data_IF_123442692750
#
_entry.id   IF_123442692750
#
_cell.length_a   1.000
_cell.length_b   1.000
_cell.length_c   1.000
_cell.angle_alpha   90.00
_cell.angle_beta   90.00
_cell.angle_gamma   90.00
#
_symmetry.space_group_name_H-M   'P 1'
#
loop_
_entity.id
_entity.type
_entity.pdbx_description
1 polymer ?
2 polymer ?
3 non-polymer ?
4 water ?
#
# COMPACT_ATOMS: atom_id res chain seq x y z
N UNK A 1 16.15 1.36 9.85
CA UNK A 1 15.44 0.24 9.23
C UNK A 1 15.65 0.48 7.73
N UNK A 2 15.62 -0.58 6.96
CA UNK A 2 15.76 -0.45 5.49
C UNK A 2 14.31 -0.35 5.05
N UNK A 3 13.99 0.73 4.33
CA UNK A 3 12.57 0.90 3.92
C UNK A 3 12.25 0.19 2.62
N UNK A 4 11.51 -0.88 2.66
CA UNK A 4 11.16 -1.62 1.44
C UNK A 4 9.67 -1.78 1.27
N UNK A 5 9.17 -1.72 0.07
CA UNK A 5 7.71 -1.93 -0.16
C UNK A 5 7.35 -3.35 0.30
N UNK A 6 6.23 -3.44 1.02
CA UNK A 6 5.73 -4.74 1.48
C UNK A 6 5.96 -5.21 2.89
N UNK A 7 6.91 -4.63 3.59
CA UNK A 7 7.33 -4.97 4.93
C UNK A 7 6.37 -4.47 5.97
N UNK A 8 6.36 -5.18 7.10
CA UNK A 8 5.49 -4.84 8.22
C UNK A 8 6.00 -3.62 8.99
N UNK A 9 5.02 -2.92 9.58
CA UNK A 9 5.20 -1.75 10.44
C UNK A 9 3.97 -1.74 11.36
N UNK A 10 4.11 -1.31 12.61
CA UNK A 10 2.98 -1.30 13.54
C UNK A 10 2.66 0.17 13.77
N UNK A 11 1.46 0.45 14.27
CA UNK A 11 1.00 1.81 14.56
C UNK A 11 0.58 1.90 16.04
N UNK A 12 1.23 2.78 16.79
CA UNK A 12 0.95 3.01 18.18
C UNK A 12 0.90 1.71 18.96
N UNK A 13 1.84 0.83 18.64
CA UNK A 13 2.05 -0.50 19.25
C UNK A 13 0.83 -1.41 19.25
N UNK A 14 -0.04 -1.11 18.25
CA UNK A 14 -1.33 -1.83 18.08
C UNK A 14 -1.48 -2.51 16.72
N UNK A 15 -2.07 -1.84 15.76
CA UNK A 15 -2.29 -2.32 14.41
C UNK A 15 -0.97 -2.59 13.64
N UNK A 16 -1.12 -3.40 12.62
CA UNK A 16 -0.04 -3.69 11.68
C UNK A 16 -0.51 -3.28 10.29
N UNK A 17 0.36 -2.83 9.47
CA UNK A 17 0.09 -2.50 8.06
C UNK A 17 1.36 -2.77 7.27
N UNK A 18 1.37 -2.62 5.99
CA UNK A 18 2.52 -2.78 5.14
C UNK A 18 3.00 -1.49 4.54
N UNK A 19 4.28 -1.39 4.31
CA UNK A 19 4.91 -0.23 3.69
C UNK A 19 4.49 -0.29 2.22
N UNK A 20 4.14 0.86 1.72
CA UNK A 20 3.77 1.09 0.32
C UNK A 20 5.02 1.31 -0.56
N UNK A 21 5.47 2.57 -0.57
CA UNK A 21 6.61 3.04 -1.33
C UNK A 21 7.40 4.14 -0.62
N UNK A 22 8.71 4.02 -0.67
CA UNK A 22 9.68 4.97 -0.18
C UNK A 22 9.52 6.21 -1.10
N UNK A 23 9.44 7.36 -0.49
CA UNK A 23 9.28 8.65 -1.20
C UNK A 23 10.11 9.73 -0.47
N UNK A 24 10.19 10.88 -1.10
CA UNK A 24 10.87 11.99 -0.41
C UNK A 24 9.93 13.21 -0.68
N UNK A 25 10.17 14.16 0.19
CA UNK A 25 9.53 15.48 0.17
C UNK A 25 10.58 16.51 0.59
N UNK A 26 11.38 16.94 -0.38
CA UNK A 26 12.53 17.85 -0.14
C UNK A 26 13.49 16.88 0.59
N UNK A 27 14.17 17.37 1.62
CA UNK A 27 15.09 16.55 2.41
C UNK A 27 14.45 15.53 3.33
N UNK A 28 13.12 15.46 3.43
CA UNK A 28 12.38 14.55 4.30
C UNK A 28 12.11 13.19 3.65
N UNK A 29 12.45 12.21 4.41
CA UNK A 29 12.27 10.80 4.00
C UNK A 29 10.86 10.41 4.48
N UNK A 30 10.28 9.48 3.69
CA UNK A 30 8.95 8.95 4.01
C UNK A 30 8.66 7.66 3.19
N UNK A 31 7.45 7.20 3.46
CA UNK A 31 6.84 6.07 2.75
C UNK A 31 5.33 6.38 2.65
N UNK A 32 4.72 5.96 1.57
CA UNK A 32 3.27 6.15 1.34
C UNK A 32 2.68 4.81 1.83
N UNK A 33 1.48 5.01 2.39
CA UNK A 33 0.71 3.89 2.96
C UNK A 33 -0.79 4.24 2.82
N UNK A 34 -1.62 3.44 3.46
CA UNK A 34 -3.06 3.54 3.51
C UNK A 34 -3.42 4.40 4.69
N UNK A 35 -4.38 5.29 4.48
CA UNK A 35 -4.86 6.28 5.45
C UNK A 35 -5.53 5.67 6.67
N UNK A 36 -6.24 4.61 6.37
CA UNK A 36 -6.97 3.85 7.41
C UNK A 36 -5.89 3.28 8.35
N UNK A 37 -4.64 3.13 8.01
CA UNK A 37 -3.71 2.59 8.99
C UNK A 37 -3.46 3.39 10.27
N UNK A 38 -3.43 4.71 10.21
CA UNK A 38 -3.16 5.58 11.33
C UNK A 38 -3.72 6.97 11.21
N UNK A 39 -3.76 7.71 12.28
CA UNK A 39 -4.24 9.12 12.30
C UNK A 39 -2.97 9.97 12.38
N UNK A 40 -3.03 11.22 12.05
CA UNK A 40 -1.90 12.14 12.08
C UNK A 40 -1.21 11.95 13.43
N UNK A 41 0.08 12.03 13.40
CA UNK A 41 0.96 11.82 14.53
C UNK A 41 0.95 10.40 15.07
N UNK A 42 0.30 9.35 14.62
CA UNK A 42 0.49 8.05 15.28
C UNK A 42 1.98 7.67 15.02
N UNK A 43 2.52 6.86 15.88
CA UNK A 43 3.90 6.37 15.76
C UNK A 43 4.06 5.04 15.02
N UNK A 44 4.92 5.06 14.03
CA UNK A 44 5.16 3.88 13.17
C UNK A 44 6.39 3.17 13.72
N UNK A 45 6.43 1.86 13.78
CA UNK A 45 7.61 1.18 14.29
C UNK A 45 7.89 0.06 13.33
N UNK A 46 9.16 -0.29 13.17
CA UNK A 46 9.64 -1.37 12.33
C UNK A 46 10.60 -2.17 13.20
N UNK A 47 10.22 -3.41 13.31
CA UNK A 47 10.87 -4.46 14.09
C UNK A 47 11.10 -3.85 15.46
N UNK A 48 10.06 -3.33 16.08
CA UNK A 48 10.25 -2.71 17.39
C UNK A 48 10.90 -1.34 17.53
N UNK A 49 11.53 -0.75 16.54
CA UNK A 49 12.12 0.58 16.67
C UNK A 49 11.26 1.68 16.02
N UNK A 50 11.25 2.88 16.59
CA UNK A 50 10.51 4.02 16.07
C UNK A 50 11.25 4.45 14.78
N UNK A 51 10.47 4.67 13.75
CA UNK A 51 10.87 5.10 12.42
C UNK A 51 10.22 6.47 12.04
N UNK A 52 8.99 6.73 12.44
CA UNK A 52 8.43 8.03 12.05
C UNK A 52 7.03 8.14 12.63
N UNK A 53 6.29 9.11 12.17
CA UNK A 53 4.91 9.30 12.60
C UNK A 53 4.13 9.67 11.32
N UNK A 54 2.80 9.51 11.44
CA UNK A 54 1.99 9.82 10.25
C UNK A 54 1.98 11.32 10.04
N UNK A 55 2.32 11.89 8.91
CA UNK A 55 2.34 13.31 8.67
C UNK A 55 1.00 13.77 8.17
N UNK A 56 0.33 12.94 7.44
CA UNK A 56 -1.00 13.31 6.87
C UNK A 56 -1.75 12.09 6.40
N UNK A 57 -3.05 12.16 6.33
CA UNK A 57 -3.91 11.07 5.80
C UNK A 57 -5.32 11.62 5.49
N UNK A 58 -5.98 10.82 4.66
CA UNK A 58 -7.37 11.03 4.23
C UNK A 58 -8.01 9.62 4.21
N UNK A 59 -9.02 9.55 5.07
CA UNK A 59 -9.79 8.28 5.20
C UNK A 59 -11.02 8.60 6.03
N UNK A 60 -12.23 8.27 5.62
CA UNK A 60 -12.59 7.61 4.34
C UNK A 60 -12.68 8.61 3.19
N UNK A 61 -13.48 8.40 2.17
CA UNK A 61 -13.48 9.37 1.05
C UNK A 61 -12.40 8.86 0.11
N UNK A 62 -11.16 9.02 0.62
CA UNK A 62 -9.97 8.40 -0.08
C UNK A 62 -9.34 7.43 0.97
N UNK A 63 -8.21 6.85 0.65
CA UNK A 63 -7.57 5.99 1.66
C UNK A 63 -6.05 6.16 1.49
N UNK A 64 -5.50 7.28 2.00
CA UNK A 64 -4.05 7.45 1.74
C UNK A 64 -3.30 8.07 2.89
N UNK A 65 -1.99 7.93 2.92
CA UNK A 65 -1.22 8.55 4.02
C UNK A 65 0.29 8.50 3.68
N UNK A 66 1.07 9.28 4.41
CA UNK A 66 2.51 9.26 4.21
C UNK A 66 3.03 9.37 5.64
N UNK A 67 4.09 8.67 5.96
CA UNK A 67 4.70 8.70 7.31
C UNK A 67 6.00 9.46 7.19
N UNK A 68 6.33 10.48 7.95
CA UNK A 68 7.67 11.06 7.62
C UNK A 68 8.61 10.32 8.57
N UNK A 69 9.77 9.93 8.06
CA UNK A 69 10.72 9.15 8.90
C UNK A 69 11.91 9.91 9.46
N UNK A 70 12.53 9.40 10.47
CA UNK A 70 13.75 10.13 10.95
C UNK A 70 14.86 9.99 9.90
N UNK A 71 15.88 10.80 9.92
CA UNK A 71 17.03 10.79 9.02
C UNK A 71 17.72 9.40 8.99
N UNK A 72 17.72 8.64 10.06
CA UNK A 72 18.37 7.38 10.14
C UNK A 72 17.83 6.27 9.25
N UNK A 73 16.67 6.41 8.68
CA UNK A 73 16.10 5.39 7.80
C UNK A 73 16.81 5.56 6.47
N UNK A 74 16.91 4.45 5.79
CA UNK A 74 17.46 4.15 4.49
C UNK A 74 16.28 3.87 3.53
N UNK A 75 16.04 4.85 2.66
CA UNK A 75 14.95 4.62 1.70
C UNK A 75 15.44 3.75 0.55
N UNK A 76 14.72 2.80 0.05
CA UNK A 76 15.14 1.96 -1.08
C UNK A 76 14.04 1.90 -2.12
N UNK A 77 14.43 1.91 -3.36
CA UNK A 77 13.50 1.82 -4.52
C UNK A 77 13.19 0.34 -4.81
N UNK A 78 12.71 -0.37 -3.78
CA UNK A 78 12.42 -1.80 -3.94
C UNK A 78 11.14 -2.22 -3.25
N UNK A 79 10.62 -3.33 -3.75
CA UNK A 79 9.38 -3.95 -3.19
C UNK A 79 9.71 -5.42 -2.91
N UNK A 80 9.39 -5.89 -1.74
CA UNK A 80 9.69 -7.28 -1.35
C UNK A 80 8.94 -8.31 -2.18
N UNK A 81 9.65 -9.33 -2.60
CA UNK A 81 9.12 -10.48 -3.35
C UNK A 81 9.88 -11.70 -2.77
N UNK A 82 9.34 -12.27 -1.68
CA UNK A 82 10.01 -13.40 -0.99
C UNK A 82 11.28 -12.72 -0.50
N UNK A 83 12.39 -13.27 -0.75
CA UNK A 83 13.75 -12.85 -0.42
C UNK A 83 14.26 -12.00 -1.56
N UNK A 84 13.49 -11.83 -2.62
CA UNK A 84 13.99 -11.06 -3.80
C UNK A 84 13.39 -9.70 -3.74
N UNK A 85 13.60 -8.91 -4.79
CA UNK A 85 13.07 -7.52 -4.86
C UNK A 85 12.70 -7.13 -6.29
N UNK A 86 11.73 -6.24 -6.41
CA UNK A 86 11.22 -5.59 -7.62
C UNK A 86 11.69 -4.13 -7.39
N UNK A 87 12.44 -3.64 -8.34
CA UNK A 87 12.98 -2.30 -8.41
C UNK A 87 11.87 -1.36 -8.86
N UNK A 88 11.77 -0.24 -8.14
CA UNK A 88 10.74 0.77 -8.55
C UNK A 88 11.34 1.66 -9.64
N UNK A 89 10.78 1.63 -10.83
CA UNK A 89 11.21 2.42 -11.96
C UNK A 89 10.36 3.63 -12.21
N UNK A 90 9.12 3.81 -11.86
CA UNK A 90 8.28 4.97 -12.06
C UNK A 90 6.87 4.63 -11.65
N UNK A 91 5.92 5.43 -12.09
CA UNK A 91 4.49 5.36 -11.79
C UNK A 91 3.47 5.53 -12.91
N UNK A 92 3.77 4.90 -14.03
CA UNK A 92 2.88 4.90 -15.19
C UNK A 92 1.72 4.03 -14.71
N UNK A 93 0.53 4.53 -14.88
CA UNK A 93 -0.65 3.78 -14.50
C UNK A 93 -0.93 2.79 -15.62
N UNK A 94 -1.07 1.52 -15.26
CA UNK A 94 -1.37 0.41 -16.18
C UNK A 94 -2.89 0.60 -16.38
N UNK A 95 -3.36 0.00 -17.45
CA UNK A 95 -4.78 -0.01 -17.87
C UNK A 95 -5.52 -1.28 -17.45
N UNK A 96 -6.83 -1.22 -17.61
CA UNK A 96 -7.62 -2.45 -17.24
C UNK A 96 -7.01 -3.58 -18.13
N UNK A 97 -6.89 -4.74 -17.57
CA UNK A 97 -6.31 -5.87 -18.26
C UNK A 97 -4.81 -6.06 -17.96
N UNK A 98 -4.08 -5.04 -17.56
CA UNK A 98 -2.65 -5.29 -17.24
C UNK A 98 -2.47 -6.27 -16.09
N UNK A 99 -1.36 -6.97 -16.05
CA UNK A 99 -1.06 -7.93 -14.98
C UNK A 99 -0.53 -7.00 -13.89
N UNK A 100 -0.62 -7.37 -12.65
CA UNK A 100 -0.09 -6.54 -11.55
C UNK A 100 0.13 -7.48 -10.35
N UNK A 101 0.98 -7.03 -9.45
CA UNK A 101 1.31 -7.76 -8.22
C UNK A 101 1.23 -6.75 -7.06
N UNK A 102 1.21 -7.37 -5.89
CA UNK A 102 1.10 -6.62 -4.63
C UNK A 102 1.93 -7.45 -3.64
N UNK A 103 2.46 -6.75 -2.71
CA UNK A 103 3.31 -7.20 -1.63
C UNK A 103 2.83 -6.68 -0.28
N UNK A 104 2.75 -7.62 0.65
CA UNK A 104 2.27 -7.21 2.00
C UNK A 104 2.70 -8.20 3.07
N UNK A 105 2.75 -7.73 4.30
CA UNK A 105 3.17 -8.61 5.39
C UNK A 105 2.30 -9.83 5.63
N UNK A 106 1.11 -9.96 5.10
CA UNK A 106 0.28 -11.16 5.42
C UNK A 106 0.34 -12.28 4.41
N UNK A 107 0.07 -11.95 3.17
CA UNK A 107 0.10 -12.90 2.06
C UNK A 107 1.39 -12.76 1.27
N UNK A 108 2.44 -12.05 1.61
CA UNK A 108 3.63 -12.05 0.76
C UNK A 108 3.29 -11.40 -0.57
N UNK A 109 3.85 -11.79 -1.65
CA UNK A 109 3.72 -11.28 -3.01
C UNK A 109 2.74 -12.05 -3.85
N UNK A 110 1.66 -11.42 -4.27
CA UNK A 110 0.58 -12.02 -5.09
C UNK A 110 0.35 -11.20 -6.38
N UNK A 111 0.10 -11.87 -7.48
CA UNK A 111 -0.11 -11.22 -8.77
C UNK A 111 -1.47 -11.60 -9.30
N UNK A 112 -2.03 -10.93 -10.23
CA UNK A 112 -3.31 -11.06 -10.88
C UNK A 112 -3.43 -9.93 -11.92
N UNK A 113 -4.66 -9.51 -12.19
CA UNK A 113 -4.81 -8.44 -13.21
C UNK A 113 -5.76 -7.43 -12.65
N UNK A 114 -5.78 -6.27 -13.25
CA UNK A 114 -6.66 -5.12 -12.87
C UNK A 114 -7.96 -5.37 -13.60
N UNK A 115 -9.03 -5.38 -12.84
CA UNK A 115 -10.34 -5.68 -13.50
C UNK A 115 -11.28 -4.52 -13.70
N UNK A 116 -11.10 -3.40 -13.00
CA UNK A 116 -11.94 -2.22 -13.03
C UNK A 116 -11.28 -1.04 -12.29
N UNK A 117 -11.65 0.14 -12.68
CA UNK A 117 -11.17 1.40 -12.15
C UNK A 117 -12.38 2.21 -11.64
N UNK A 118 -12.10 3.16 -10.76
CA UNK A 118 -13.13 3.98 -10.18
C UNK A 118 -14.20 3.21 -9.41
N UNK A 119 -13.91 2.23 -8.62
CA UNK A 119 -14.82 1.47 -7.82
C UNK A 119 -14.96 2.13 -6.45
N UNK A 120 -16.14 2.05 -5.88
CA UNK A 120 -16.41 2.57 -4.56
C UNK A 120 -16.40 1.41 -3.56
N UNK A 121 -15.77 1.64 -2.42
CA UNK A 121 -15.80 0.56 -1.40
C UNK A 121 -16.73 1.15 -0.34
N UNK A 122 -17.73 0.44 0.09
CA UNK A 122 -18.60 0.89 1.17
C UNK A 122 -18.01 0.45 2.49
N UNK A 123 -17.05 1.11 3.10
CA UNK A 123 -16.54 0.59 4.39
C UNK A 123 -17.43 1.01 5.55
N UNK A 124 -17.39 0.34 6.69
CA UNK A 124 -18.19 0.67 7.85
C UNK A 124 -17.94 2.14 8.14
N UNK A 125 -16.71 2.60 7.96
CA UNK A 125 -16.47 4.00 8.29
C UNK A 125 -17.04 5.10 7.39
N UNK A 126 -17.29 4.78 6.14
CA UNK A 126 -17.80 5.66 5.10
C UNK A 126 -17.31 5.12 3.75
N UNK A 127 -17.85 5.67 2.66
CA UNK A 127 -17.43 5.26 1.32
C UNK A 127 -15.98 5.72 1.03
N UNK A 128 -15.34 4.92 0.19
CA UNK A 128 -14.01 5.08 -0.40
C UNK A 128 -14.26 4.88 -1.93
N UNK A 129 -14.11 6.04 -2.59
CA UNK A 129 -14.30 6.20 -4.02
C UNK A 129 -13.01 6.21 -4.81
N UNK A 130 -13.09 5.89 -6.09
CA UNK A 130 -11.99 5.88 -7.04
C UNK A 130 -10.91 4.83 -6.97
N UNK A 131 -11.23 3.73 -6.31
CA UNK A 131 -10.23 2.65 -6.16
C UNK A 131 -10.14 1.82 -7.46
N UNK A 132 -8.99 1.19 -7.60
CA UNK A 132 -8.81 0.32 -8.78
C UNK A 132 -8.95 -1.09 -8.19
N UNK A 133 -9.55 -1.93 -9.00
CA UNK A 133 -9.74 -3.33 -8.56
C UNK A 133 -8.84 -4.31 -9.32
N UNK A 134 -8.27 -5.14 -8.50
CA UNK A 134 -7.38 -6.22 -8.99
C UNK A 134 -7.88 -7.60 -8.46
N UNK A 135 -7.35 -8.65 -9.02
CA UNK A 135 -7.80 -9.96 -8.52
C UNK A 135 -6.64 -10.69 -7.84
N UNK A 136 -5.56 -10.00 -7.53
CA UNK A 136 -4.45 -10.69 -6.79
C UNK A 136 -5.08 -10.87 -5.38
N UNK A 137 -4.83 -11.94 -4.65
CA UNK A 137 -5.43 -12.10 -3.34
C UNK A 137 -4.63 -11.26 -2.35
N UNK A 138 -5.17 -11.10 -1.16
CA UNK A 138 -4.67 -10.28 -0.04
C UNK A 138 -5.34 -10.73 1.28
N UNK A 139 -4.86 -10.36 2.44
CA UNK A 139 -5.39 -10.67 3.75
C UNK A 139 -5.27 -9.56 4.78
N UNK A 140 -5.97 -9.61 5.90
CA UNK A 140 -5.85 -8.55 6.90
C UNK A 140 -4.35 -8.38 7.17
N UNK A 141 -3.86 -7.14 7.06
CA UNK A 141 -2.41 -6.95 7.31
C UNK A 141 -1.70 -6.37 6.12
N UNK A 142 -2.19 -6.66 4.95
CA UNK A 142 -1.66 -6.25 3.66
C UNK A 142 -1.86 -4.77 3.40
N UNK A 143 -2.79 -4.13 4.10
CA UNK A 143 -3.15 -2.71 3.87
C UNK A 143 -1.93 -1.75 3.85
N UNK A 144 -2.03 -0.81 2.89
CA UNK A 144 -0.90 0.10 2.73
C UNK A 144 0.17 -0.53 1.86
N UNK A 145 0.22 -1.85 1.64
CA UNK A 145 1.24 -2.50 0.83
C UNK A 145 1.24 -2.09 -0.64
N UNK A 146 2.32 -2.30 -1.31
CA UNK A 146 2.57 -1.92 -2.69
C UNK A 146 1.85 -2.73 -3.75
N UNK A 147 1.48 -2.11 -4.83
CA UNK A 147 0.80 -2.76 -5.98
C UNK A 147 1.80 -2.31 -7.06
N UNK A 148 2.38 -3.22 -7.76
CA UNK A 148 3.36 -2.83 -8.77
C UNK A 148 3.34 -3.82 -9.93
N UNK A 149 3.77 -3.35 -11.10
CA UNK A 149 3.86 -4.24 -12.26
C UNK A 149 5.27 -4.87 -12.22
N UNK A 150 5.48 -5.98 -12.89
CA UNK A 150 6.78 -6.67 -12.97
C UNK A 150 7.81 -5.68 -13.54
N UNK A 151 7.40 -4.85 -14.45
CA UNK A 151 8.29 -3.88 -15.07
C UNK A 151 8.70 -2.81 -14.08
N UNK A 152 8.21 -2.76 -12.86
CA UNK A 152 8.56 -1.76 -11.85
C UNK A 152 7.75 -0.47 -11.82
N UNK A 153 6.56 -0.53 -12.40
CA UNK A 153 5.70 0.67 -12.37
C UNK A 153 4.71 0.57 -11.19
N UNK A 154 4.92 1.50 -10.24
CA UNK A 154 4.15 1.63 -9.01
C UNK A 154 2.72 2.01 -9.31
N UNK A 155 1.76 1.26 -8.87
CA UNK A 155 0.35 1.49 -9.12
C UNK A 155 -0.48 2.13 -7.98
N UNK A 156 -0.13 1.73 -6.75
CA UNK A 156 -0.87 2.22 -5.57
C UNK A 156 -0.57 1.33 -4.36
N UNK A 157 -1.36 1.59 -3.34
CA UNK A 157 -1.26 0.90 -2.05
C UNK A 157 -2.64 0.27 -1.74
N UNK A 158 -2.57 -0.89 -1.16
CA UNK A 158 -3.68 -1.75 -0.75
C UNK A 158 -4.59 -1.06 0.24
N UNK A 159 -5.87 -1.05 -0.06
CA UNK A 159 -6.94 -0.44 0.75
C UNK A 159 -7.79 -1.54 1.39
N UNK A 160 -8.46 -2.36 0.60
CA UNK A 160 -9.32 -3.40 1.13
C UNK A 160 -9.84 -4.35 0.04
N UNK A 161 -10.87 -5.09 0.43
CA UNK A 161 -11.52 -6.04 -0.48
C UNK A 161 -12.37 -7.04 0.29
N UNK A 162 -12.76 -8.09 -0.44
CA UNK A 162 -13.61 -9.13 0.16
C UNK A 162 -12.93 -10.33 0.84
N UNK A 163 -12.51 -10.09 2.08
CA UNK A 163 -11.84 -11.05 2.94
C UNK A 163 -12.94 -12.04 3.37
N UNK A 164 -12.56 -13.28 3.38
CA UNK A 164 -13.45 -14.38 3.79
C UNK A 164 -13.12 -14.58 5.28
N UNK A 165 -13.80 -15.55 5.83
CA UNK A 165 -13.69 -15.89 7.25
C UNK A 165 -12.26 -16.25 7.60
N UNK A 166 -11.42 -16.66 6.69
CA UNK A 166 -10.05 -17.02 7.04
C UNK A 166 -9.12 -15.80 7.05
N UNK A 167 -9.60 -14.59 6.87
CA UNK A 167 -8.72 -13.43 6.91
C UNK A 167 -8.12 -13.04 5.58
N UNK A 168 -8.43 -13.72 4.51
CA UNK A 168 -7.94 -13.36 3.17
C UNK A 168 -9.00 -13.74 2.12
N UNK A 169 -8.68 -13.51 0.86
CA UNK A 169 -9.45 -13.87 -0.31
C UNK A 169 -8.61 -14.84 -1.17
N UNK A 170 -7.66 -15.51 -0.56
CA UNK A 170 -6.80 -16.48 -1.27
C UNK A 170 -7.49 -17.80 -1.54
N UNK A 171 -8.41 -18.30 -0.74
CA UNK A 171 -9.11 -19.55 -0.92
C UNK A 171 -10.27 -19.45 -1.87
N UNK A 172 -10.55 -18.31 -2.50
CA UNK A 172 -11.67 -18.14 -3.44
C UNK A 172 -10.99 -17.90 -4.79
N UNK A 173 -11.70 -18.27 -5.84
CA UNK A 173 -11.11 -18.18 -7.18
C UNK A 173 -10.83 -16.78 -7.62
N UNK A 174 -9.80 -16.53 -8.37
CA UNK A 174 -9.51 -15.21 -8.89
C UNK A 174 -10.76 -14.53 -9.38
N UNK A 175 -11.63 -15.15 -10.11
CA UNK A 175 -12.84 -14.46 -10.64
C UNK A 175 -13.77 -13.83 -9.60
N UNK A 176 -13.74 -14.20 -8.38
CA UNK A 176 -14.56 -13.79 -7.29
C UNK A 176 -13.81 -12.88 -6.36
N UNK A 177 -12.59 -12.51 -6.62
CA UNK A 177 -11.90 -11.62 -5.67
C UNK A 177 -12.05 -10.18 -6.00
N UNK A 178 -12.23 -9.29 -5.08
CA UNK A 178 -12.29 -7.84 -5.37
C UNK A 178 -11.28 -7.29 -4.34
N UNK A 179 -10.11 -6.99 -4.80
CA UNK A 179 -8.96 -6.51 -4.03
C UNK A 179 -8.78 -5.06 -4.50
N UNK A 180 -9.03 -4.16 -3.58
CA UNK A 180 -8.97 -2.73 -3.94
C UNK A 180 -7.75 -1.94 -3.51
N UNK A 181 -7.25 -1.10 -4.43
CA UNK A 181 -6.08 -0.27 -4.16
C UNK A 181 -6.37 1.19 -4.54
N UNK A 182 -5.75 2.06 -3.75
CA UNK A 182 -5.78 3.52 -3.97
C UNK A 182 -4.67 3.88 -4.96
N UNK A 183 -4.93 4.60 -6.00
CA UNK A 183 -3.99 5.01 -7.05
C UNK A 183 -2.87 5.80 -6.45
N UNK A 184 -1.65 5.60 -6.85
CA UNK A 184 -0.51 6.34 -6.32
C UNK A 184 -0.40 7.77 -6.81
N UNK A 185 -0.75 8.06 -8.05
CA UNK A 185 -0.66 9.38 -8.69
C UNK A 185 -1.13 10.53 -7.87
N UNK A 186 -2.36 10.48 -7.48
CA UNK A 186 -2.96 11.57 -6.67
C UNK A 186 -2.33 11.65 -5.27
N UNK A 187 -1.84 10.53 -4.76
CA UNK A 187 -1.20 10.67 -3.42
C UNK A 187 0.09 11.50 -3.66
N UNK A 188 0.86 11.23 -4.71
CA UNK A 188 2.12 11.90 -4.96
C UNK A 188 1.90 13.38 -5.19
N UNK A 189 0.89 13.80 -5.94
CA UNK A 189 0.63 15.21 -6.19
C UNK A 189 0.09 15.96 -4.97
N UNK A 190 -0.84 15.29 -4.30
CA UNK A 190 -1.48 15.83 -3.12
C UNK A 190 -0.47 16.27 -2.06
N UNK A 191 0.51 15.47 -1.81
CA UNK A 191 1.53 15.72 -0.80
C UNK A 191 2.83 16.27 -1.38
N UNK A 192 2.96 16.47 -2.69
CA UNK A 192 4.23 16.98 -3.20
C UNK A 192 5.36 15.93 -3.00
N UNK A 193 5.08 14.65 -3.15
CA UNK A 193 6.10 13.63 -2.93
C UNK A 193 6.84 13.11 -4.13
N UNK A 194 8.03 12.67 -4.02
CA UNK A 194 8.73 12.09 -5.20
C UNK A 194 9.04 10.64 -4.81
N UNK A 195 8.87 9.76 -5.75
CA UNK A 195 9.12 8.31 -5.53
C UNK A 195 10.61 8.01 -5.54
N UNK A 196 11.09 7.15 -4.71
CA UNK A 196 12.54 6.82 -4.81
C UNK A 196 12.62 5.79 -5.91
N UNK A 197 13.43 5.86 -6.93
CA UNK A 197 13.48 4.81 -7.99
C UNK A 197 14.91 4.36 -8.20
N UNK A 198 15.08 3.26 -8.91
CA UNK A 198 16.37 2.65 -9.21
C UNK A 198 16.54 2.03 -10.58
N UNK B 2 -17.00 -5.59 1.65
CA UNK B 2 -15.68 -4.95 1.63
C UNK B 2 -15.24 -4.37 2.96
N UNK B 3 -13.98 -4.59 3.26
CA UNK B 3 -13.40 -4.07 4.52
C UNK B 3 -11.96 -3.65 4.22
N UNK B 4 -11.54 -2.66 4.98
CA UNK B 4 -10.14 -2.18 4.89
C UNK B 4 -9.21 -3.24 5.50
N UNK B 5 -8.04 -3.45 4.92
CA UNK B 5 -7.09 -4.46 5.46
X LIG C 1 -5.64 12.60 -10.36
X LIG C 1 -6.00 13.76 -11.21
X LIG C 1 -6.85 11.79 -9.95
X LIG C 1 -4.72 11.74 -11.20
X LIG C 1 -4.93 13.04 -9.11
#
# INVERSE_FOLDING_TARGET
ANIVGGIEYSINNASLCSVGFSVTRGATKGFVTAGHCGTVNATARIGGAVVGTFAARVFPGNDRAWVSLTSAQTLLPRVANGSSFVTVRGSTEAAVGAAVCRSGRTTGYQCGTITAKNVTANYAEGAVRGLTQGNACMGRGDSGGSWITSAGQAQGVMSGGNVQSNGNNCGIPASQRSSLFERLQPILSQYGLSLVTG
XAAPX
SO4 S O1 O2 O3 O4
#
